data_IF_787766316080
#
_entry.id   IF_787766316080
#
_cell.length_a   1.000
_cell.length_b   1.000
_cell.length_c   1.000
_cell.angle_alpha   90.00
_cell.angle_beta   90.00
_cell.angle_gamma   90.00
#
_symmetry.space_group_name_H-M   'P 1'
#
loop_
_entity.id
_entity.type
_entity.pdbx_description
1 polymer ?
#
# COMPACT_ATOMS: atom_id res chain seq x y z
N UNK A 1 -30.88 16.91 -68.00
CA UNK A 1 -29.90 17.32 -68.67
C UNK A 1 -28.44 17.77 -67.85
N UNK A 2 -27.60 17.02 -67.49
CA UNK A 2 -26.70 16.05 -67.72
C UNK A 2 -26.48 15.07 -65.91
N UNK A 3 -26.73 13.66 -66.14
CA UNK A 3 -26.49 12.95 -65.07
C UNK A 3 -24.97 12.91 -64.96
N UNK A 4 -24.41 12.98 -64.20
CA UNK A 4 -22.86 12.68 -63.34
C UNK A 4 -22.79 11.38 -62.68
N UNK A 5 -22.31 10.46 -62.92
CA UNK A 5 -22.36 9.45 -62.16
C UNK A 5 -21.27 9.46 -60.71
N UNK A 6 -22.16 8.45 -59.77
CA UNK A 6 -21.33 7.83 -58.51
C UNK A 6 -20.65 6.77 -58.65
N UNK A 7 -19.06 6.83 -58.70
CA UNK A 7 -17.86 5.97 -58.67
C UNK A 7 -17.98 5.36 -57.00
N UNK A 8 -18.35 4.08 -56.88
CA UNK A 8 -18.69 3.46 -55.59
C UNK A 8 -16.81 2.77 -55.31
N UNK A 9 -16.26 2.90 -54.86
CA UNK A 9 -14.82 2.78 -53.62
C UNK A 9 -15.51 1.46 -53.09
N UNK A 10 -14.57 0.38 -53.53
CA UNK A 10 -15.12 -0.84 -52.61
C UNK A 10 -14.25 -0.85 -51.57
N UNK A 11 -14.10 -1.25 -50.30
CA UNK A 11 -12.89 -1.39 -49.09
C UNK A 11 -12.49 -2.78 -49.11
N UNK A 12 -10.88 -2.54 -49.40
CA UNK A 12 -9.80 -3.16 -49.46
C UNK A 12 -9.78 -4.20 -48.24
N UNK A 13 -10.00 -5.65 -47.89
CA UNK A 13 -9.94 -6.53 -46.85
C UNK A 13 -8.55 -6.00 -46.08
N UNK A 14 -8.73 -5.55 -45.08
CA UNK A 14 -7.41 -5.62 -44.25
C UNK A 14 -7.63 -6.88 -42.90
N UNK A 15 -6.59 -8.05 -43.49
CA UNK A 15 -6.50 -9.24 -42.99
C UNK A 15 -6.21 -8.96 -41.40
N UNK A 16 -7.40 -9.38 -40.48
CA UNK A 16 -7.60 -9.12 -39.12
C UNK A 16 -6.41 -10.26 -38.38
N UNK A 17 -4.93 -10.10 -38.06
CA UNK A 17 -3.98 -10.58 -37.17
C UNK A 17 -4.50 -10.65 -36.11
N UNK A 18 -5.21 -12.04 -35.77
CA UNK A 18 -5.80 -12.65 -34.17
C UNK A 18 -4.25 -12.66 -33.11
N UNK A 19 -5.00 -11.75 -32.43
CA UNK A 19 -4.66 -11.64 -31.72
C UNK A 19 -5.03 -12.72 -30.16
N UNK A 20 -4.37 -13.67 -30.12
CA UNK A 20 -4.60 -14.99 -29.26
C UNK A 20 -5.24 -14.08 -27.85
N UNK A 21 -6.54 -14.23 -27.51
CA UNK A 21 -7.19 -14.03 -26.36
C UNK A 21 -6.67 -14.75 -25.00
N UNK A 22 -6.08 -13.67 -24.58
CA UNK A 22 -5.47 -14.30 -23.01
C UNK A 22 -6.71 -14.56 -22.32
N UNK A 23 -7.65 -15.52 -22.20
CA UNK A 23 -8.32 -16.59 -21.47
C UNK A 23 -8.26 -15.65 -20.12
N UNK A 24 -9.24 -14.58 -19.82
CA UNK A 24 -8.95 -14.14 -18.34
C UNK A 24 -9.75 -15.55 -17.12
N UNK A 25 -8.52 -15.33 -16.57
CA UNK A 25 -9.14 -16.70 -15.35
C UNK A 25 -10.16 -16.07 -14.61
N UNK A 26 -11.13 -17.31 -14.44
CA UNK A 26 -12.17 -16.44 -13.14
C UNK A 26 -11.85 -15.57 -12.13
N UNK A 27 -12.24 -14.14 -11.57
CA UNK A 27 -11.73 -14.17 -10.30
C UNK A 27 -11.60 -14.89 -9.05
N UNK A 28 -10.67 -15.40 -8.25
CA UNK A 28 -11.10 -16.30 -6.92
C UNK A 28 -12.61 -15.99 -6.61
N UNK A 29 -13.00 -17.39 -6.06
CA UNK A 29 -13.90 -17.19 -4.98
C UNK A 29 -13.88 -16.84 -3.56
N UNK A 30 -14.74 -15.90 -2.80
CA UNK A 30 -14.22 -15.55 -1.26
C UNK A 30 -13.54 -16.48 -0.63
N UNK A 31 -13.75 -17.67 -0.62
CA UNK A 31 -13.62 -18.56 0.57
C UNK A 31 -11.83 -18.84 -0.10
N UNK A 32 -11.50 -18.87 -1.51
CA UNK A 32 -10.16 -19.58 -1.90
C UNK A 32 -9.63 -17.79 -1.41
N UNK A 33 -9.98 -16.73 -2.00
CA UNK A 33 -9.21 -15.25 -1.23
C UNK A 33 -9.24 -15.69 -0.14
N UNK A 34 -10.02 -15.71 0.68
CA UNK A 34 -9.52 -16.11 2.33
C UNK A 34 -8.49 -17.21 2.50
N UNK A 35 -8.55 -18.24 2.14
CA UNK A 35 -7.64 -19.58 2.43
C UNK A 35 -5.70 -18.74 1.68
N UNK A 36 -5.93 -18.38 0.70
CA UNK A 36 -4.58 -17.77 0.27
C UNK A 36 -4.02 -16.66 0.75
N UNK A 37 -4.97 -15.44 1.13
CA UNK A 37 -4.42 -14.55 1.88
C UNK A 37 -3.79 -14.71 3.67
N UNK A 38 -4.60 -15.80 3.98
CA UNK A 38 -4.58 -16.45 5.26
C UNK A 38 -2.53 -17.77 5.19
N UNK A 39 -2.85 -17.84 4.09
CA UNK A 39 -1.71 -18.60 3.96
C UNK A 39 -0.41 -17.83 3.71
N UNK A 40 -0.58 -17.08 2.71
CA UNK A 40 0.36 -16.28 2.51
C UNK A 40 1.36 -15.51 3.88
N UNK A 41 0.08 -15.28 4.65
CA UNK A 41 0.70 -14.22 5.89
C UNK A 41 1.42 -15.27 6.55
N UNK A 42 0.72 -16.79 6.42
CA UNK A 42 1.74 -17.51 7.84
C UNK A 42 3.34 -17.72 6.83
N UNK A 43 3.33 -18.18 5.74
CA UNK A 43 4.34 -17.86 4.55
C UNK A 43 5.24 -16.35 4.86
N UNK A 44 5.11 -15.81 5.46
CA UNK A 44 5.58 -14.56 5.32
C UNK A 44 6.46 -14.64 6.79
N UNK A 45 5.95 -15.09 7.60
CA UNK A 45 6.31 -15.14 8.84
C UNK A 45 7.43 -16.62 9.21
N UNK A 46 7.22 -17.38 8.18
CA UNK A 46 7.79 -18.80 8.54
C UNK A 46 9.25 -18.52 8.72
N UNK A 47 10.05 -18.27 8.35
CA UNK A 47 11.32 -17.30 8.53
C UNK A 47 12.00 -16.66 9.67
N UNK A 48 11.33 -16.26 10.47
CA UNK A 48 11.17 -15.81 11.27
C UNK A 48 11.40 -16.67 12.68
N UNK A 49 12.55 -16.59 13.50
CA UNK A 49 12.67 -16.71 14.67
C UNK A 49 11.34 -16.37 15.92
N UNK A 50 11.00 -16.56 16.97
CA UNK A 50 9.75 -15.97 17.86
C UNK A 50 10.44 -14.65 18.48
N UNK A 51 11.59 -14.53 18.62
CA UNK A 51 12.89 -13.56 19.03
C UNK A 51 12.62 -12.55 18.21
N UNK A 52 12.83 -12.64 16.39
CA UNK A 52 12.80 -11.89 15.68
C UNK A 52 10.98 -11.43 15.36
N UNK A 53 10.23 -12.11 15.81
CA UNK A 53 8.71 -11.63 15.83
C UNK A 53 8.21 -11.51 16.89
N UNK A 54 8.74 -11.01 17.42
CA UNK A 54 8.97 -10.20 18.93
C UNK A 54 8.81 -8.60 18.89
N UNK A 55 10.55 -8.46 18.25
CA UNK A 55 10.53 -7.13 18.49
C UNK A 55 9.74 -5.80 17.66
N UNK A 56 9.71 -5.12 18.12
CA UNK A 56 9.19 -3.55 18.18
C UNK A 56 10.17 -2.63 17.91
N UNK A 57 10.50 -1.83 17.08
CA UNK A 57 11.75 -0.73 16.98
C UNK A 57 11.36 0.11 16.92
N UNK A 58 10.01 0.75 17.16
CA UNK A 58 9.20 2.31 17.04
C UNK A 58 7.98 2.20 17.53
N UNK A 59 7.24 3.29 18.07
CA UNK A 59 6.40 3.19 18.46
C UNK A 59 5.16 2.80 17.38
N UNK A 60 5.14 3.53 15.80
CA UNK A 60 4.59 3.11 14.86
C UNK A 60 4.40 1.98 14.41
N UNK A 61 5.90 1.19 14.35
CA UNK A 61 6.14 -0.65 14.62
C UNK A 61 4.83 -1.19 15.23
N UNK A 62 4.71 -2.76 14.64
CA UNK A 62 4.20 -3.58 15.37
C UNK A 62 5.06 -4.95 15.22
N UNK A 63 5.14 -5.93 16.15
CA UNK A 63 5.85 -6.96 15.84
C UNK A 63 4.83 -7.81 14.83
N UNK A 64 6.05 -8.68 14.55
CA UNK A 64 5.61 -9.48 13.19
C UNK A 64 4.49 -10.68 13.22
N UNK A 65 4.46 -11.37 15.10
CA UNK A 65 3.32 -11.90 15.85
C UNK A 65 2.21 -11.49 16.62
N UNK A 66 2.40 -9.84 16.58
CA UNK A 66 1.16 -9.23 16.77
C UNK A 66 0.07 -9.14 15.44
N UNK A 67 1.13 -8.38 14.17
CA UNK A 67 0.43 -8.90 12.94
C UNK A 67 -0.84 -9.82 12.53
N UNK A 68 -0.06 -10.92 12.61
CA UNK A 68 -0.58 -12.54 12.58
C UNK A 68 -1.65 -12.85 14.09
N UNK A 69 -1.58 -12.25 14.98
CA UNK A 69 -2.81 -12.64 15.95
C UNK A 69 -3.73 -11.86 16.04
N UNK A 70 -3.19 -10.09 15.09
CA UNK A 70 -4.36 -9.36 15.13
C UNK A 70 -5.46 -9.11 13.93
N UNK A 71 -4.57 -9.95 13.04
CA UNK A 71 -5.71 -10.47 11.93
C UNK A 71 -6.73 -11.23 12.33
N UNK A 72 -6.43 -12.39 12.96
CA UNK A 72 -7.42 -13.48 13.71
C UNK A 72 -8.03 -12.92 14.59
N UNK A 73 -7.85 -12.27 15.49
CA UNK A 73 -8.30 -11.03 16.20
C UNK A 73 -9.43 -10.80 15.57
N UNK A 74 -9.73 -9.74 14.24
CA UNK A 74 -10.43 -9.49 13.62
C UNK A 74 -11.56 -10.27 13.13
N UNK A 75 -11.56 -11.56 12.64
CA UNK A 75 -12.26 -12.35 11.96
C UNK A 75 -12.87 -13.22 13.27
N UNK A 76 -12.02 -13.77 14.23
CA UNK A 76 -12.35 -14.17 15.83
C UNK A 76 -13.69 -13.15 16.11
N UNK A 77 -13.54 -12.23 16.51
CA UNK A 77 -14.34 -11.06 16.62
C UNK A 77 -15.54 -10.64 16.06
N UNK A 78 -15.35 -10.17 15.15
CA UNK A 78 -16.44 -9.89 13.82
C UNK A 78 -17.15 -10.61 12.79
N UNK A 79 -17.12 -11.85 12.92
CA UNK A 79 -17.51 -13.14 12.45
C UNK A 79 -17.59 -14.27 13.45
N UNK A 80 -16.93 -14.97 14.36
CA UNK A 80 -17.03 -16.16 14.58
C UNK A 80 -17.59 -15.60 16.08
N UNK A 81 -17.93 -14.95 16.64
CA UNK A 81 -18.07 -14.38 18.03
C UNK A 81 -19.56 -13.75 17.42
N UNK A 82 -19.71 -13.07 16.67
CA UNK A 82 -21.18 -12.81 16.44
C UNK A 82 -22.27 -13.53 15.09
N UNK A 83 -21.35 -14.57 14.80
CA UNK A 83 -21.96 -15.06 13.36
C UNK A 83 -22.11 -16.51 13.61
N UNK A 84 -21.52 -17.25 14.58
CA UNK A 84 -21.27 -18.57 14.66
C UNK A 84 -21.52 -18.90 15.79
N UNK A 85 -22.95 -19.26 15.96
CA UNK A 85 -23.44 -20.23 17.26
C UNK A 85 -22.88 -20.64 18.60
N UNK A 86 -22.77 -20.24 19.51
CA UNK A 86 -22.34 -20.89 20.36
C UNK A 86 -20.39 -21.47 20.30
N UNK A 87 -20.06 -20.24 19.67
CA UNK A 87 -18.53 -20.27 19.54
C UNK A 87 -17.63 -20.01 21.04
N UNK A 88 -16.82 -19.80 21.13
CA UNK A 88 -15.72 -19.70 22.40
C UNK A 88 -14.51 -19.12 21.75
N UNK A 89 -13.84 -17.84 22.55
CA UNK A 89 -12.87 -16.98 22.39
C UNK A 89 -11.79 -18.21 22.46
N UNK A 90 -10.61 -18.10 21.75
CA UNK A 90 -9.89 -19.63 22.19
C UNK A 90 -8.96 -18.92 23.52
N UNK A 91 -9.04 -17.52 23.86
CA UNK A 91 -8.28 -16.78 25.00
C UNK A 91 -8.86 -15.80 24.99
N UNK A 92 -9.93 -15.52 26.37
CA UNK A 92 -10.40 -14.78 26.76
C UNK A 92 -9.25 -13.40 27.18
N UNK A 93 -8.13 -13.61 27.04
CA UNK A 93 -7.55 -12.44 27.22
C UNK A 93 -6.80 -11.50 25.68
N UNK A 94 -7.46 -12.21 24.68
CA UNK A 94 -5.96 -12.11 23.38
C UNK A 94 -7.34 -10.83 22.93
N UNK A 95 -8.50 -10.22 23.00
CA UNK A 95 -9.40 -8.98 22.60
C UNK A 95 -8.54 -7.82 23.22
N UNK A 96 -8.11 -8.06 24.13
CA UNK A 96 -7.44 -7.28 24.99
C UNK A 96 -6.05 -6.59 24.63
N UNK A 97 -5.22 -7.98 24.12
CA UNK A 97 -3.63 -7.90 23.42
C UNK A 97 -4.15 -7.35 21.85
N UNK A 98 -4.73 -7.81 21.18
CA UNK A 98 -4.86 -7.63 19.64
C UNK A 98 -5.93 -6.72 19.08
N UNK A 99 -6.86 -6.28 20.26
CA UNK A 99 -7.04 -5.11 19.45
C UNK A 99 -6.01 -4.11 19.34
N UNK A 100 -6.82 -2.71 18.39
CA UNK A 100 -5.94 -2.26 17.84
C UNK A 100 -6.49 -0.84 18.04
N UNK A 101 -7.66 -0.14 17.57
CA UNK A 101 -7.82 1.33 17.09
C UNK A 101 -9.45 1.08 17.69
N UNK A 102 -9.97 -0.10 17.86
CA UNK A 102 -11.88 -0.31 17.56
C UNK A 102 -12.03 0.22 19.15
N UNK A 103 -12.80 1.48 19.49
CA UNK A 103 -12.62 1.63 21.21
C UNK A 103 -14.11 1.02 21.61
N UNK A 104 -15.31 0.43 20.59
CA UNK A 104 -16.00 -0.07 20.59
C UNK A 104 -15.65 -1.55 21.39
N UNK A 105 -14.84 -2.10 20.96
CA UNK A 105 -14.57 -3.65 21.44
C UNK A 105 -13.86 -3.06 22.62
N UNK A 106 -13.66 -2.74 23.60
CA UNK A 106 -12.87 -2.25 24.43
C UNK A 106 -11.71 -1.69 24.76
N UNK A 107 -11.05 -2.39 26.26
CA UNK A 107 -9.83 -1.64 26.48
C UNK A 107 -8.54 -2.53 25.34
N UNK A 108 -7.32 -2.10 25.17
CA UNK A 108 -6.49 -2.79 24.34
C UNK A 108 -4.45 -2.49 25.22
N UNK A 109 -3.98 -2.74 24.69
CA UNK A 109 -2.88 -2.93 24.96
C UNK A 109 -1.79 -1.41 24.02
N UNK A 110 -1.67 -0.63 24.93
CA UNK A 110 -0.89 0.65 23.93
C UNK A 110 -0.06 0.16 23.21
N UNK A 111 0.14 0.57 21.59
CA UNK A 111 1.16 -0.05 20.54
C UNK A 111 2.44 0.30 20.76
N UNK A 112 2.96 0.86 21.32
CA UNK A 112 4.21 1.38 22.06
C UNK A 112 4.38 -0.01 23.07
N UNK A 113 3.73 -0.33 23.51
CA UNK A 113 4.01 -1.47 24.15
C UNK A 113 3.82 -2.65 23.52
N UNK A 114 3.53 -3.13 22.35
CA UNK A 114 3.41 -4.12 21.91
C UNK A 114 4.33 -5.58 21.67
N UNK A 115 5.83 -4.69 21.72
CA UNK A 115 7.03 -5.37 21.77
C UNK A 115 7.59 -5.74 23.05
N UNK A 116 6.67 -5.35 24.05
CA UNK A 116 6.88 -6.30 25.40
C UNK A 116 5.98 -7.72 25.54
N UNK A 117 5.09 -8.01 24.82
CA UNK A 117 4.60 -9.23 24.95
C UNK A 117 5.66 -10.51 24.13
N UNK A 118 6.53 -10.86 25.46
CA UNK A 118 7.46 -12.51 25.37
C UNK A 118 6.09 -13.58 25.11
N UNK A 119 4.62 -12.89 25.29
CA UNK A 119 4.32 -14.01 25.61
C UNK A 119 2.27 -13.23 25.11
N UNK A 120 1.78 -14.10 23.80
CA UNK A 120 1.75 -15.45 23.31
C UNK A 120 2.86 -15.78 22.70
N UNK A 121 3.99 -16.87 22.84
CA UNK A 121 4.90 -16.79 21.64
C UNK A 121 4.45 -17.02 20.34
N UNK A 122 5.09 -16.94 18.97
CA UNK A 122 4.98 -17.33 17.96
C UNK A 122 3.91 -18.53 17.64
N UNK A 123 4.04 -19.57 17.89
CA UNK A 123 3.78 -20.77 17.87
C UNK A 123 2.27 -20.89 18.37
N UNK A 124 2.15 -19.95 19.90
CA UNK A 124 0.36 -20.04 20.41
C UNK A 124 0.19 -18.66 19.63
N UNK A 125 0.62 -17.71 18.89
CA UNK A 125 -0.19 -16.87 17.28
C UNK A 125 -0.53 -17.92 16.42
N UNK A 126 0.68 -18.97 16.37
CA UNK A 126 0.00 -19.28 14.79
C UNK A 126 -1.17 -20.76 15.69
N UNK A 127 -1.20 -21.17 16.27
CA UNK A 127 -2.43 -21.77 16.84
C UNK A 127 -3.81 -21.14 17.36
N UNK A 128 -3.46 -19.97 17.22
CA UNK A 128 -4.77 -19.04 17.63
C UNK A 128 -5.25 -18.76 15.75
N UNK A 129 -4.29 -18.58 15.46
CA UNK A 129 -5.19 -18.30 13.84
C UNK A 129 -5.50 -19.77 13.11
N UNK A 130 -4.75 -20.67 13.07
CA UNK A 130 -5.37 -22.41 12.53
C UNK A 130 -6.63 -22.37 13.21
N UNK A 131 -6.78 -22.28 14.59
CA UNK A 131 -8.26 -22.23 15.12
C UNK A 131 -9.21 -21.18 15.06
N UNK A 132 -8.73 -20.23 14.37
CA UNK A 132 -9.65 -19.22 13.74
C UNK A 132 -10.01 -19.60 12.37
N UNK A 133 -9.11 -19.92 11.51
CA UNK A 133 -9.15 -20.43 10.08
C UNK A 133 -10.10 -21.66 10.12
N UNK A 134 -9.97 -22.75 11.06
CA UNK A 134 -10.66 -23.89 11.05
C UNK A 134 -12.30 -23.79 11.22
N UNK A 135 -12.15 -22.67 12.05
CA UNK A 135 -13.90 -21.98 12.89
C UNK A 135 -14.46 -21.52 11.63
N UNK A 136 -13.53 -20.61 10.97
CA UNK A 136 -14.24 -19.91 9.61
C UNK A 136 -14.80 -20.44 8.60
N UNK A 137 -14.48 -22.04 8.44
CA UNK A 137 -14.92 -22.51 7.02
C UNK A 137 -16.89 -22.86 6.81
N UNK A 138 -17.44 -22.83 7.76
CA UNK A 138 -18.92 -22.93 7.53
C UNK A 138 -19.38 -21.39 7.31
N UNK A 139 -18.59 -20.29 7.87
CA UNK A 139 -19.08 -19.09 7.25
C UNK A 139 -18.67 -18.94 6.20
N UNK A 140 -18.08 -18.91 5.75
CA UNK A 140 -17.06 -18.78 4.21
C UNK A 140 -18.15 -18.63 3.16
N UNK A 141 -18.95 -19.43 3.13
CA UNK A 141 -20.13 -19.27 1.57
C UNK A 141 -21.37 -18.87 2.12
N UNK A 142 -21.60 -18.01 3.30
CA UNK A 142 -22.68 -17.28 3.74
C UNK A 142 -23.20 -15.68 3.21
N UNK A 143 -23.62 -15.54 2.88
CA UNK A 143 -23.88 -13.93 1.99
C UNK A 143 -23.97 -13.32 2.98
N UNK A 144 -24.67 -13.17 4.00
CA UNK A 144 -24.41 -12.11 5.39
C UNK A 144 -23.36 -11.51 5.63
N UNK A 145 -22.14 -12.91 5.81
CA UNK A 145 -21.05 -12.96 5.98
C UNK A 145 -20.04 -12.15 4.91
N UNK A 146 -20.52 -12.30 3.58
CA UNK A 146 -19.30 -11.93 2.95
C UNK A 146 -19.01 -10.68 2.98
N UNK A 147 -19.90 -9.92 3.38
CA UNK A 147 -19.09 -8.24 3.44
C UNK A 147 -17.91 -8.12 4.21
N UNK A 148 -17.69 -8.54 5.63
CA UNK A 148 -17.16 -8.62 6.63
C UNK A 148 -16.07 -10.03 6.17
N UNK A 149 -16.15 -10.45 5.51
CA UNK A 149 -14.70 -11.66 5.28
C UNK A 149 -14.31 -11.02 4.27
N UNK A 150 -14.94 -10.27 3.18
CA UNK A 150 -14.24 -9.44 2.16
C UNK A 150 -13.61 -8.11 3.22
N UNK A 151 -13.69 -7.21 3.74
CA UNK A 151 -13.01 -6.60 4.50
C UNK A 151 -12.01 -7.19 5.63
N UNK A 152 -12.29 -8.02 6.02
CA UNK A 152 -10.93 -9.08 6.68
C UNK A 152 -9.84 -9.49 6.25
N UNK A 153 -10.23 -9.62 4.53
CA UNK A 153 -9.00 -10.02 3.79
C UNK A 153 -8.06 -8.55 3.61
N UNK A 154 -8.96 -7.91 2.76
CA UNK A 154 -8.51 -6.67 2.52
C UNK A 154 -7.48 -5.90 4.10
N UNK A 155 -8.34 -6.35 5.04
CA UNK A 155 -7.42 -5.90 6.31
C UNK A 155 -6.21 -6.53 6.28
N UNK A 156 -5.90 -7.93 6.32
CA UNK A 156 -5.30 -8.50 6.65
C UNK A 156 -4.36 -8.60 5.08
N UNK A 157 -4.33 -8.08 4.24
CA UNK A 157 -3.41 -7.67 3.26
C UNK A 157 -2.60 -6.53 3.56
N UNK A 158 -3.44 -5.17 4.36
CA UNK A 158 -2.54 -4.45 4.62
C UNK A 158 -1.84 -4.57 5.84
N UNK A 159 -1.82 -5.79 6.46
CA UNK A 159 -1.66 -6.49 7.76
C UNK A 159 0.21 -7.02 7.06
N UNK A 160 -0.23 -8.22 6.00
CA UNK A 160 0.92 -8.74 5.15
C UNK A 160 1.97 -7.17 4.98
N UNK A 161 1.82 -6.25 4.36
CA UNK A 161 2.41 -5.29 4.02
C UNK A 161 3.59 -4.43 5.46
N UNK A 162 2.34 -4.64 6.26
CA UNK A 162 3.15 -3.58 7.28
C UNK A 162 3.69 -4.58 8.11
N UNK A 163 3.81 -5.91 7.87
CA UNK A 163 4.70 -6.90 8.41
C UNK A 163 5.84 -6.91 7.85
N UNK A 164 6.29 -6.87 6.81
CA UNK A 164 7.28 -6.57 6.11
C UNK A 164 8.01 -5.17 6.02
N UNK A 165 7.45 -4.16 6.28
CA UNK A 165 7.86 -3.23 6.63
C UNK A 165 8.34 -2.44 7.95
N UNK A 166 7.55 -3.31 8.70
CA UNK A 166 8.23 -2.97 10.04
C UNK A 166 9.05 -4.21 10.63
N UNK A 167 9.48 -5.52 10.99
CA UNK A 167 10.40 -6.31 10.34
C UNK A 167 11.27 -6.27 9.43
N UNK A 168 11.78 -5.27 8.55
CA UNK A 168 12.65 -4.59 7.74
C UNK A 168 13.16 -3.77 8.67
N UNK A 169 12.25 -3.01 9.19
CA UNK A 169 12.59 -1.59 9.96
C UNK A 169 13.37 -2.37 11.28
N UNK A 170 12.71 -3.27 12.10
CA UNK A 170 13.35 -4.15 13.49
C UNK A 170 15.41 -4.37 12.63
N UNK A 171 14.87 -5.62 11.43
CA UNK A 171 16.12 -5.80 11.38
C UNK A 171 17.59 -4.71 10.95
N UNK A 172 17.22 -3.91 10.48
CA UNK A 172 17.77 -2.91 10.36
C UNK A 172 18.47 -2.27 11.72
N UNK A 173 17.94 -2.02 13.01
CA UNK A 173 18.21 -1.47 13.65
C UNK A 173 19.49 -2.56 14.56
N UNK A 174 19.37 -3.57 13.91
CA UNK A 174 20.19 -4.29 14.51
C UNK A 174 21.82 -3.95 13.89
N UNK A 175 22.88 -3.55 14.39
CA UNK A 175 23.92 -3.57 14.04
C UNK A 175 24.32 -4.48 12.98
N UNK A 176 24.09 -5.71 13.41
CA UNK A 176 24.62 -7.12 12.01
C UNK A 176 24.00 -7.08 11.07
N UNK A 177 23.10 -5.96 10.91
CA UNK A 177 22.62 -6.56 9.57
C UNK A 177 21.54 -7.46 9.12
N UNK A 178 20.96 -8.13 10.05
CA UNK A 178 20.27 -9.54 9.42
C UNK A 178 19.29 -9.61 8.21
N UNK A 179 19.59 -10.48 7.47
CA UNK A 179 18.66 -10.72 6.10
C UNK A 179 17.39 -11.65 6.72
N UNK A 180 16.28 -11.21 6.60
CA UNK A 180 15.26 -11.82 6.59
C UNK A 180 15.07 -12.96 5.56
N UNK A 181 15.84 -12.68 3.86
CA UNK A 181 15.48 -13.87 3.00
C UNK A 181 16.89 -13.84 2.64
N UNK A 182 17.43 -15.13 1.73
CA UNK A 182 18.49 -15.44 0.90
C UNK A 182 19.04 -14.67 0.26
N UNK A 183 17.83 -13.74 -0.43
CA UNK A 183 18.20 -12.94 -2.03
C UNK A 183 17.50 -11.81 -2.29
N UNK A 184 17.22 -10.79 -3.10
CA UNK A 184 16.49 -10.54 -3.72
C UNK A 184 15.75 -10.99 -4.64
N UNK A 185 14.69 -10.51 -5.22
CA UNK A 185 14.17 -11.32 -6.52
C UNK A 185 14.87 -10.43 -7.83
N UNK A 186 15.57 -11.00 -9.15
CA UNK A 186 16.34 -10.79 -10.33
C UNK A 186 14.81 -10.04 -11.04
N UNK A 187 14.68 -8.60 -10.77
CA UNK A 187 13.67 -7.98 -10.94
C UNK A 187 14.46 -6.92 -12.49
N UNK A 188 13.92 -7.25 -13.56
CA UNK A 188 14.01 -6.16 -14.49
C UNK A 188 14.03 -4.85 -14.21
N UNK A 189 14.74 -3.65 -14.74
CA UNK A 189 14.14 -2.14 -14.28
C UNK A 189 14.16 -1.53 -15.93
N UNK A 190 12.58 -1.69 -15.85
CA UNK A 190 11.85 -0.87 -16.79
C UNK A 190 11.25 0.24 -16.62
N UNK A 191 12.22 1.30 -17.25
CA UNK A 191 11.77 2.92 -16.44
C UNK A 191 10.80 3.74 -17.68
N UNK A 192 9.68 4.04 -17.10
CA UNK A 192 8.62 4.83 -18.36
C UNK A 192 9.18 5.49 -18.63
N UNK A 193 8.58 6.46 -19.85
CA UNK A 193 9.63 7.61 -20.73
C UNK A 193 8.09 8.63 -21.06
N UNK A 194 8.54 9.37 -20.85
CA UNK A 194 7.70 10.90 -20.91
C UNK A 194 6.35 11.29 -19.83
N UNK A 195 5.10 11.42 -20.45
CA UNK A 195 4.23 12.14 -19.25
C UNK A 195 2.90 11.25 -19.65
N UNK A 196 2.59 11.37 -18.41
CA UNK A 196 0.46 11.12 -19.27
C UNK A 196 0.00 12.51 -18.85
N UNK A 197 -0.63 13.05 -20.26
CA UNK A 197 -1.24 14.10 -20.55
C UNK A 197 -2.51 14.26 -20.01
N UNK A 198 -3.47 15.42 -18.95
CA UNK A 198 -4.65 15.51 -18.86
C UNK A 198 -4.86 16.90 -19.28
N UNK A 199 -6.19 16.78 -19.98
CA UNK A 199 -6.21 18.74 -20.77
C UNK A 199 -7.37 19.03 -19.32
N UNK A 200 -7.56 18.34 -18.42
CA UNK A 200 -7.92 19.17 -17.45
C UNK A 200 -10.06 19.15 -17.21
N UNK A 201 -10.58 19.65 -16.93
CA UNK A 201 -11.84 20.19 -16.27
C UNK A 201 -12.86 19.55 -15.25
N UNK A 202 -13.71 18.59 -15.35
CA UNK A 202 -14.14 18.25 -14.18
C UNK A 202 -14.65 16.72 -14.59
N UNK A 203 -13.80 15.84 -13.56
CA UNK A 203 -13.67 14.85 -13.46
C UNK A 203 -14.66 14.07 -12.47
N UNK A 204 -14.84 13.07 -12.18
CA UNK A 204 -15.00 11.86 -11.07
C UNK A 204 -13.89 10.99 -10.64
N UNK A 205 -13.82 11.53 -9.01
CA UNK A 205 -13.00 10.31 -8.34
C UNK A 205 -13.87 9.86 -7.22
N UNK A 206 -13.11 8.79 -6.64
CA UNK A 206 -13.78 7.70 -5.70
C UNK A 206 -14.50 7.15 -6.17
N UNK A 207 -14.86 5.95 -5.11
CA UNK A 207 -15.95 4.45 -5.82
C UNK A 207 -17.46 5.42 -5.40
N UNK A 208 -17.69 4.49 -6.58
CA UNK A 208 -19.79 4.85 -6.45
C UNK A 208 -20.24 3.85 -5.32
N UNK A 209 -20.79 3.86 -4.39
CA UNK A 209 -21.64 3.64 -3.04
C UNK A 209 -22.32 2.28 -4.17
N UNK A 210 -23.07 2.38 -4.87
CA UNK A 210 -23.71 1.45 -5.82
C UNK A 210 -23.06 0.07 -6.76
N UNK A 211 -21.90 0.34 -6.68
CA UNK A 211 -21.10 -0.85 -6.95
C UNK A 211 -20.55 -1.66 -5.89
N UNK A 212 -21.17 -2.76 -6.29
CA UNK A 212 -21.36 -3.92 -5.45
C UNK A 212 -19.47 -4.56 -5.20
N UNK A 213 -18.11 -4.34 -6.06
CA UNK A 213 -17.21 -4.50 -5.26
C UNK A 213 -16.69 -3.71 -4.26
N UNK A 214 -15.80 -4.73 -3.67
CA UNK A 214 -15.28 -4.16 -2.16
C UNK A 214 -13.98 -3.01 -2.58
N UNK A 215 -14.40 -1.89 -1.56
CA UNK A 215 -13.79 -0.68 -1.35
C UNK A 215 -13.84 -0.33 0.22
N UNK A 216 -12.90 0.26 1.13
CA UNK A 216 -13.39 0.86 1.67
C UNK A 216 -13.69 2.14 1.51
N UNK A 217 -14.30 2.64 3.18
CA UNK A 217 -15.49 3.57 2.89
C UNK A 217 -14.67 5.08 2.63
N UNK A 218 -13.71 4.94 3.40
CA UNK A 218 -12.70 6.49 3.01
C UNK A 218 -12.85 6.26 1.84
N UNK A 219 -12.71 5.66 0.42
CA UNK A 219 -12.36 5.57 -1.00
C UNK A 219 -13.93 6.18 -1.57
N UNK A 220 -14.88 6.43 -0.54
CA UNK A 220 -16.35 6.92 -1.49
C UNK A 220 -16.59 8.34 -0.93
N UNK A 221 -17.70 8.85 -0.74
CA UNK A 221 -18.36 8.48 -2.28
C UNK A 221 -18.43 9.29 -3.17
N UNK A 222 -18.14 8.89 -5.02
CA UNK A 222 -17.82 9.59 -6.23
C UNK A 222 -18.37 10.47 -6.33
N UNK A 223 -17.10 11.65 -6.57
CA UNK A 223 -17.60 13.18 -6.29
C UNK A 223 -17.43 13.62 -7.61
N UNK A 224 -17.69 14.93 -7.77
CA UNK A 224 -17.11 15.51 -9.10
C UNK A 224 -15.59 16.72 -8.28
N UNK A 225 -14.77 16.81 -8.89
CA UNK A 225 -13.66 17.47 -9.00
C UNK A 225 -13.48 18.23 -10.60
N UNK A 226 -12.96 19.90 -10.08
CA UNK A 226 -12.12 20.67 -11.34
C UNK A 226 -10.60 20.25 -11.09
N UNK A 227 -10.23 19.74 -12.40
CA UNK A 227 -9.08 19.55 -12.51
C UNK A 227 -8.80 20.69 -13.82
N UNK A 228 -7.32 21.48 -13.15
CA UNK A 228 -6.33 22.09 -14.41
C UNK A 228 -5.43 21.62 -15.09
N UNK A 229 -5.39 21.75 -16.62
CA UNK A 229 -4.35 21.07 -17.30
C UNK A 229 -2.84 20.42 -16.77
N UNK A 230 -2.86 19.22 -16.83
CA UNK A 230 -1.77 18.85 -15.89
C UNK A 230 -1.19 17.94 -16.80
N UNK A 231 0.49 16.83 -16.37
CA UNK A 231 0.72 16.06 -16.83
C UNK A 231 1.80 15.26 -15.63
N UNK A 232 1.52 13.50 -15.56
CA UNK A 232 2.20 13.33 -14.55
C UNK A 232 3.24 12.45 -15.46
N UNK A 233 4.31 11.78 -14.65
CA UNK A 233 5.05 11.33 -14.97
C UNK A 233 5.09 9.90 -15.12
N UNK A 234 5.70 8.98 -16.40
CA UNK A 234 5.47 7.91 -16.53
C UNK A 234 6.42 6.80 -15.59
N UNK A 235 7.71 7.92 -15.03
CA UNK A 235 8.50 6.68 -14.47
C UNK A 235 8.30 7.81 -12.39
N UNK A 236 8.31 6.70 -11.97
CA UNK A 236 9.00 7.08 -10.76
C UNK A 236 10.44 8.00 -10.79
N UNK A 237 10.71 8.50 -9.79
CA UNK A 237 12.09 9.37 -9.59
C UNK A 237 13.12 7.88 -9.03
N UNK A 238 14.45 8.05 -9.68
CA UNK A 238 14.83 6.73 -9.18
C UNK A 238 16.03 7.18 -8.23
N UNK A 239 17.07 5.96 -8.00
CA UNK A 239 17.79 6.14 -7.09
C UNK A 239 19.03 7.36 -7.55
N UNK A 240 19.91 7.43 -9.10
CA UNK A 240 20.54 8.59 -9.20
C UNK A 240 19.61 9.92 -9.37
N UNK A 241 18.64 9.92 -9.50
CA UNK A 241 17.76 11.48 -9.58
C UNK A 241 18.14 12.14 -7.94
N UNK A 242 17.77 11.05 -7.34
CA UNK A 242 17.60 11.24 -5.68
C UNK A 242 19.43 11.57 -5.38
N UNK A 243 20.32 10.28 -6.00
CA UNK A 243 21.64 10.75 -5.85
C UNK A 243 22.48 12.63 -6.03
N UNK A 244 21.54 12.74 -7.28
CA UNK A 244 21.84 14.37 -7.70
C UNK A 244 21.30 15.48 -7.09
N UNK A 245 20.19 15.22 -6.47
CA UNK A 245 19.22 16.19 -5.19
C UNK A 245 20.28 16.67 -4.17
N UNK A 246 20.66 15.14 -3.63
CA UNK A 246 21.99 15.35 -2.48
C UNK A 246 22.97 15.99 -2.82
N UNK A 247 23.61 15.42 -3.76
CA UNK A 247 24.81 16.08 -4.33
C UNK A 247 24.60 17.42 -4.71
N UNK A 248 23.71 17.75 -4.86
CA UNK A 248 23.39 19.13 -5.32
C UNK A 248 22.95 20.29 -3.74
N UNK A 249 22.86 19.62 -2.96
CA UNK A 249 22.41 19.82 -1.37
C UNK A 249 21.39 20.42 -1.21
N UNK A 250 20.81 19.39 -1.86
CA UNK A 250 18.77 19.32 -1.18
C UNK A 250 18.33 19.34 0.31
N UNK A 251 19.29 18.43 0.82
CA UNK A 251 19.16 18.50 2.46
C UNK A 251 19.74 19.46 3.49
N UNK A 252 20.40 20.27 2.68
CA UNK A 252 20.70 21.76 3.22
C UNK A 252 20.38 23.03 3.05
N UNK A 253 19.67 22.93 1.53
CA UNK A 253 18.70 24.18 1.04
C UNK A 253 17.23 24.34 1.77
N UNK A 254 17.35 25.18 2.57
CA UNK A 254 15.80 25.41 3.39
C UNK A 254 15.01 26.03 2.64
N UNK A 255 15.17 26.93 1.74
CA UNK A 255 14.20 26.94 0.32
C UNK A 255 13.32 26.36 -0.53
N UNK A 256 13.74 25.10 -0.14
CA UNK A 256 13.32 23.66 -1.16
C UNK A 256 11.91 23.00 0.40
N UNK A 257 12.26 22.97 1.13
CA UNK A 257 11.50 22.57 1.87
C UNK A 257 10.22 23.42 2.96
N UNK A 258 9.44 22.59 3.16
CA UNK A 258 8.34 23.26 3.86
C UNK A 258 8.55 23.31 5.20
N UNK A 259 8.29 24.75 6.13
CA UNK A 259 8.53 24.83 7.33
C UNK A 259 8.94 23.30 8.31
N UNK A 260 7.56 22.39 8.13
CA UNK A 260 7.96 21.43 9.31
C UNK A 260 8.59 20.70 8.98
N UNK A 261 9.04 20.52 7.52
CA UNK A 261 10.01 19.55 7.07
C UNK A 261 11.61 19.86 7.70
N UNK A 262 11.77 21.19 7.50
CA UNK A 262 12.61 21.68 7.52
C UNK A 262 13.50 21.75 8.82
N UNK A 263 12.48 21.90 9.67
CA UNK A 263 12.56 21.57 11.39
C UNK A 263 12.51 20.10 11.61
N UNK A 264 11.89 19.25 10.96
CA UNK A 264 12.28 17.68 11.22
C UNK A 264 13.45 17.47 10.63
N UNK A 265 13.74 17.65 9.70
CA UNK A 265 15.32 17.34 8.97
C UNK A 265 16.03 17.18 9.81
N UNK A 266 16.23 19.02 10.21
CA UNK A 266 17.50 19.47 11.00
C UNK A 266 17.26 18.74 12.66
N UNK A 267 16.32 18.31 13.16
CA UNK A 267 16.00 17.59 14.30
C UNK A 267 16.72 16.33 14.13
N UNK A 268 16.21 15.59 13.27
CA UNK A 268 16.55 14.16 13.02
C UNK A 268 17.98 14.02 12.17
N UNK A 269 18.59 14.65 12.19
CA UNK A 269 19.98 14.95 11.11
C UNK A 269 19.57 14.25 9.95
N UNK A 270 18.90 14.51 8.94
CA UNK A 270 18.30 13.18 7.87
C UNK A 270 19.11 13.98 6.82
N UNK A 271 19.87 13.17 5.74
CA UNK A 271 20.71 13.72 4.84
C UNK A 271 20.76 12.60 3.61
N UNK A 272 19.61 11.58 3.97
CA UNK A 272 19.36 10.47 2.64
C UNK A 272 18.01 10.47 2.97
N UNK A 273 17.35 9.08 2.19
CA UNK A 273 16.06 8.03 2.34
C UNK A 273 16.85 7.00 3.71
N UNK A 274 15.82 6.79 4.40
CA UNK A 274 15.79 5.80 5.14
C UNK A 274 16.38 5.02 4.81
N UNK A 275 17.18 3.52 4.98
CA UNK A 275 18.21 2.18 5.02
C UNK A 275 19.22 3.17 3.96
N UNK A 276 19.40 4.15 3.27
CA UNK A 276 21.00 4.46 2.48
C UNK A 276 21.90 4.45 3.55
N UNK A 277 22.84 4.21 3.06
CA UNK A 277 24.41 3.91 3.90
C UNK A 277 25.57 4.06 2.81
N UNK A 278 26.33 5.09 2.31
CA UNK A 278 27.08 5.48 1.08
C UNK A 278 26.64 4.95 -0.33
N UNK A 279 27.07 3.91 -0.61
CA UNK A 279 26.68 3.28 -2.18
C UNK A 279 25.29 1.98 -1.50
N UNK A 280 25.23 1.72 -0.80
CA UNK A 280 24.46 1.00 0.15
C UNK A 280 23.11 1.14 0.84
N UNK A 281 21.78 0.39 0.55
CA UNK A 281 20.74 0.20 1.51
C UNK A 281 20.74 -0.86 1.65
N UNK A 282 19.83 -1.13 2.84
CA UNK A 282 19.44 -2.27 3.50
C UNK A 282 18.55 -2.60 2.83
N UNK A 283 17.85 -3.82 2.81
CA UNK A 283 17.00 -4.49 1.98
C UNK A 283 16.38 -6.04 3.19
N UNK A 284 15.18 -6.48 2.81
CA UNK A 284 14.98 -7.82 3.51
C UNK A 284 15.89 -8.65 2.98
N UNK A 285 17.10 -9.01 2.04
CA UNK A 285 17.82 -9.60 1.93
C UNK A 285 19.22 -8.99 2.96
N UNK A 286 19.45 -8.11 3.71
CA UNK A 286 20.50 -7.49 4.24
C UNK A 286 21.26 -6.43 3.62
N UNK A 287 22.20 -5.74 3.98
CA UNK A 287 22.88 -4.65 2.66
C UNK A 287 23.53 -4.72 1.77
N UNK A 288 22.35 -4.67 0.75
CA UNK A 288 23.11 -4.83 -0.91
C UNK A 288 23.68 -3.22 -1.30
N UNK A 289 24.26 -3.60 -2.97
CA UNK A 289 24.27 -2.21 -3.41
C UNK A 289 23.10 -1.60 -3.96
N UNK A 290 23.48 -0.64 -4.02
CA UNK A 290 21.98 0.76 -4.46
C UNK A 290 21.61 0.84 -6.03
N UNK A 291 20.79 0.01 -6.69
CA UNK A 291 20.69 0.17 -7.91
C UNK A 291 20.26 1.24 -8.46
N UNK A 292 20.92 2.15 -9.33
CA UNK A 292 20.71 3.74 -9.45
C UNK A 292 19.54 3.86 -10.33
N UNK A 293 18.92 2.97 -11.00
CA UNK A 293 17.79 2.98 -12.03
C UNK A 293 16.44 2.46 -11.41
N UNK A 294 16.77 1.79 -10.03
CA UNK A 294 15.74 1.54 -9.46
C UNK A 294 15.10 2.57 -8.44
N UNK A 295 13.36 2.58 -8.55
CA UNK A 295 12.98 3.89 -7.88
C UNK A 295 13.58 4.32 -6.53
N UNK A 296 13.56 5.59 -5.86
CA UNK A 296 14.62 5.93 -4.53
C UNK A 296 12.64 6.01 -3.82
N UNK A 297 13.11 5.30 -2.42
CA UNK A 297 12.05 4.87 -1.44
C UNK A 297 12.46 4.97 -0.57
N UNK A 298 11.56 4.77 0.71
CA UNK A 298 11.95 5.23 2.24
C UNK A 298 11.71 6.42 2.17
N UNK A 299 10.73 7.23 1.71
CA UNK A 299 11.11 8.99 1.82
C UNK A 299 9.44 9.03 2.41
N UNK A 300 9.66 10.42 3.42
CA UNK A 300 8.70 10.95 3.93
C UNK A 300 7.82 11.97 3.04
N UNK A 301 6.83 12.40 2.98
CA UNK A 301 6.22 13.67 2.90
C UNK A 301 7.22 14.90 2.33
N UNK A 302 7.81 15.27 3.20
CA UNK A 302 8.41 16.32 3.09
C UNK A 302 9.82 16.44 2.13
N UNK A 303 10.48 15.11 2.28
CA UNK A 303 11.53 14.50 1.57
C UNK A 303 11.20 14.54 -0.29
N UNK A 304 9.47 13.96 -0.51
CA UNK A 304 9.25 14.11 -1.74
C UNK A 304 8.83 15.73 -2.26
N UNK A 305 8.28 16.31 -1.44
CA UNK A 305 8.07 17.81 -1.57
C UNK A 305 9.38 18.56 -1.88
N UNK A 306 9.99 18.17 -1.10
CA UNK A 306 11.73 19.05 -1.39
C UNK A 306 12.60 18.68 -2.40
N UNK A 307 11.92 17.27 -2.66
CA UNK A 307 12.78 16.88 -3.97
C UNK A 307 12.33 17.32 -5.28
N UNK A 308 10.83 17.21 -5.47
CA UNK A 308 9.68 17.90 -6.32
C UNK A 308 10.11 19.43 -6.77
N UNK A 309 10.11 20.17 -5.65
CA UNK A 309 10.45 22.00 -5.48
C UNK A 309 12.08 21.97 -6.19
N UNK A 310 13.28 20.80 -5.69
CA UNK A 310 14.05 21.23 -6.51
C UNK A 310 14.21 20.34 -8.03
N UNK A 311 13.37 19.87 -8.30
CA UNK A 311 13.27 19.32 -9.70
C UNK A 311 12.71 20.44 -10.25
N UNK A 312 12.37 21.49 -9.97
CA UNK A 312 11.05 22.86 -10.38
C UNK A 312 9.68 21.98 -10.96
N UNK A 313 9.24 20.92 -10.48
CA UNK A 313 7.94 20.31 -10.42
C UNK A 313 7.35 20.54 -9.07
N UNK A 314 6.20 19.65 -9.35
CA UNK A 314 5.64 19.21 -7.95
C UNK A 314 5.17 17.99 -7.38
N UNK A 315 4.62 17.62 -6.59
CA UNK A 315 3.78 16.31 -6.55
C UNK A 315 2.23 16.65 -7.27
N UNK A 316 1.40 15.36 -7.54
CA UNK A 316 0.12 15.36 -7.81
C UNK A 316 -0.45 15.37 -6.79
N UNK A 317 -1.54 16.01 -7.21
CA UNK A 317 -2.92 15.78 -6.02
C UNK A 317 -3.40 14.13 -6.25
N UNK A 318 -4.55 13.78 -5.17
CA UNK A 318 -4.55 12.61 -5.13
C UNK A 318 -5.90 12.64 -6.55
N UNK A 319 -6.29 13.75 -6.86
CA UNK A 319 -7.43 13.42 -7.90
C UNK A 319 -6.60 13.10 -9.41
N UNK A 320 -5.38 13.90 -9.68
CA UNK A 320 -4.99 13.65 -10.99
C UNK A 320 -4.54 12.62 -10.97
N UNK A 321 -3.60 12.13 -9.74
CA UNK A 321 -3.10 10.82 -9.82
C UNK A 321 -4.39 9.61 -10.28
N UNK A 322 -5.67 9.69 -9.87
CA UNK A 322 -6.64 8.81 -9.97
C UNK A 322 -6.86 8.88 -11.28
N UNK A 323 -7.26 10.05 -12.11
CA UNK A 323 -7.84 10.73 -13.07
C UNK A 323 -6.75 9.65 -14.34
N UNK A 324 -5.52 10.21 -13.85
CA UNK A 324 -4.03 9.21 -14.81
C UNK A 324 -4.53 7.88 -14.67
N UNK A 325 -4.64 7.09 -13.75
CA UNK A 325 -4.69 5.80 -13.56
C UNK A 325 -6.24 4.91 -13.57
N UNK A 326 -7.14 5.97 -14.77
CA UNK A 326 -8.56 5.67 -14.41
C UNK A 326 -8.13 4.15 -15.47
N UNK A 327 -7.34 3.81 -16.49
CA UNK A 327 -7.36 2.95 -17.28
C UNK A 327 -6.30 2.14 -17.34
N UNK A 328 -5.39 2.12 -16.17
CA UNK A 328 -4.26 1.14 -15.86
C UNK A 328 -4.70 0.38 -15.45
N UNK A 329 -3.97 -0.97 -15.38
CA UNK A 329 -4.61 -2.19 -14.61
C UNK A 329 -3.68 -2.12 -12.92
N UNK A 330 -4.83 -2.30 -12.16
CA UNK A 330 -4.54 -2.24 -10.88
C UNK A 330 -3.82 -3.33 -10.16
N UNK A 331 -3.67 -4.41 -10.83
CA UNK A 331 -3.07 -5.80 -10.77
C UNK A 331 -1.80 -5.72 -11.75
N UNK A 332 -1.45 -4.64 -12.08
CA UNK A 332 0.00 -4.33 -13.23
C UNK A 332 1.10 -4.41 -12.17
N UNK A 333 2.01 -4.50 -12.95
CA UNK A 333 3.08 -3.85 -12.45
C UNK A 333 3.82 -4.55 -11.00
N UNK A 334 4.94 -4.04 -10.17
CA UNK A 334 5.16 -4.97 -9.24
C UNK A 334 4.76 -5.23 -7.90
N UNK A 335 3.76 -6.35 -7.32
CA UNK A 335 3.08 -6.40 -6.29
C UNK A 335 3.16 -7.70 -5.89
N UNK A 336 3.10 -8.09 -4.65
CA UNK A 336 3.83 -9.29 -3.76
C UNK A 336 2.18 -10.74 -4.47
N UNK A 337 3.14 -11.50 -4.96
CA UNK A 337 2.46 -12.74 -4.96
C UNK A 337 2.59 -14.04 -4.57
N UNK A 338 3.95 -14.01 -3.69
CA UNK A 338 4.32 -14.89 -2.72
C UNK A 338 5.09 -14.37 -1.47
N UNK A 339 5.62 -15.59 -1.03
CA UNK A 339 6.56 -14.78 0.54
C UNK A 339 7.84 -15.10 -0.05
N UNK A 340 8.33 -13.78 -0.55
CA UNK A 340 9.63 -13.50 -0.74
C UNK A 340 9.95 -12.53 -0.65
N UNK A 341 11.50 -11.84 -0.50
CA UNK A 341 12.04 -10.66 -0.67
C UNK A 341 11.18 -9.94 -1.31
N UNK A 342 11.14 -8.89 -1.22
CA UNK A 342 10.33 -7.52 -2.03
C UNK A 342 11.46 -6.31 -2.20
N UNK A 343 11.73 -6.00 -3.04
CA UNK A 343 12.43 -4.74 -3.33
C UNK A 343 11.67 -3.91 -4.75
N UNK A 344 11.45 -2.38 -4.50
CA UNK A 344 11.18 -2.02 -5.79
C UNK A 344 11.58 -1.50 -6.86
N UNK A 345 11.08 -2.30 -8.21
CA UNK A 345 12.06 -1.82 -9.18
C UNK A 345 11.38 -0.80 -10.12
N UNK A 346 12.28 -0.31 -11.40
CA UNK A 346 11.36 0.99 -11.91
C UNK A 346 10.52 0.06 -13.21
N UNK A 347 9.25 0.32 -12.70
CA UNK A 347 8.35 0.19 -14.47
C UNK A 347 7.25 1.68 -14.15
N UNK A 348 7.08 1.16 -15.71
CA UNK A 348 6.01 2.27 -16.49
C UNK A 348 4.82 2.21 -15.77
N UNK A 349 4.57 1.25 -15.18
CA UNK A 349 2.83 0.59 -14.43
C UNK A 349 2.82 2.00 -13.18
N UNK A 350 1.94 2.25 -13.20
CA UNK A 350 1.35 3.34 -12.26
C UNK A 350 0.89 2.66 -10.59
N UNK A 351 0.53 1.27 -10.69
CA UNK A 351 0.63 0.76 -9.83
C UNK A 351 1.78 -0.09 -9.48
N UNK A 352 2.17 -0.55 -8.35
CA UNK A 352 3.39 -1.32 -7.80
C UNK A 352 4.45 -0.97 -7.54
N UNK A 353 5.64 -1.27 -7.63
CA UNK A 353 6.94 -0.74 -6.43
C UNK A 353 7.05 -0.03 -5.34
N UNK A 354 6.00 0.66 -5.73
CA UNK A 354 6.02 1.85 -4.29
C UNK A 354 5.14 2.90 -4.01
N UNK A 355 4.51 3.15 -3.14
CA UNK A 355 3.34 4.16 -2.63
C UNK A 355 3.81 5.21 -3.28
N UNK A 356 3.07 6.33 -3.62
CA UNK A 356 3.24 7.14 -4.80
C UNK A 356 2.76 8.25 -3.30
N UNK A 357 3.47 9.41 -2.64
CA UNK A 357 3.04 10.63 -2.57
C UNK A 357 2.55 11.58 -3.50
N UNK A 358 1.22 12.15 -2.71
CA UNK A 358 0.54 12.84 -3.25
C UNK A 358 0.61 14.19 -2.48
N UNK A 359 0.02 15.55 -2.41
CA UNK A 359 -0.23 16.66 -2.25
C UNK A 359 -1.29 16.75 -1.25
N UNK A 360 -2.24 15.70 -1.71
CA UNK A 360 -3.64 15.67 -1.32
C UNK A 360 -3.48 15.82 0.55
N UNK A 361 -4.22 16.54 1.36
CA UNK A 361 -4.34 16.10 2.95
C UNK A 361 -5.32 14.87 2.54
N UNK A 362 -4.91 13.90 3.78
CA UNK A 362 -6.14 13.07 3.58
C UNK A 362 -7.42 13.72 4.73
N UNK A 363 -8.17 13.68 3.90
CA UNK A 363 -9.67 14.23 4.42
C UNK A 363 -10.95 13.68 4.26
N UNK A 364 -11.77 13.85 4.45
CA UNK A 364 -13.09 12.82 4.48
C UNK A 364 -13.48 13.78 2.53
N UNK A 365 -13.90 12.65 1.78
CA UNK A 365 -15.04 12.90 0.86
C UNK A 365 -15.71 14.08 0.77
N UNK A 366 -16.24 14.74 -0.46
CA UNK A 366 -17.97 15.65 0.01
C UNK A 366 -18.84 14.36 0.35
N UNK A 367 -19.70 14.48 1.62
CA UNK A 367 -21.14 13.68 1.93
C UNK A 367 -20.37 12.34 2.18
N UNK A 368 -18.98 11.90 2.90
CA UNK A 368 -18.72 10.89 3.50
C UNK A 368 -19.37 10.65 4.53
N UNK A 369 -19.50 9.45 4.90
CA UNK A 369 -19.93 9.05 6.54
C UNK A 369 -19.52 7.51 6.82
N UNK A 370 -19.04 7.55 7.89
CA UNK A 370 -18.43 6.53 7.82
C UNK A 370 -19.27 5.17 8.02
N UNK A 371 -18.84 3.93 8.30
CA UNK A 371 -19.59 2.66 8.58
C UNK A 371 -20.51 2.82 9.99
N UNK A 372 -21.49 2.19 10.08
CA UNK A 372 -22.06 2.29 11.65
C UNK A 372 -21.37 0.83 12.13
N UNK A 373 -21.38 1.18 13.69
CA UNK A 373 -20.25 0.24 14.12
C UNK A 373 -18.75 0.12 14.39
N UNK A 374 -18.26 -0.62 14.91
CA UNK A 374 -16.78 -1.05 15.10
C UNK A 374 -15.79 -0.66 14.00
N UNK A 375 -16.68 -1.62 12.85
CA UNK A 375 -15.99 -1.33 11.12
C UNK A 375 -15.92 -0.10 10.73
N UNK A 376 -17.10 1.04 11.21
CA UNK A 376 -16.96 2.73 10.89
C UNK A 376 -15.60 3.34 11.60
N UNK A 377 -15.23 2.47 12.73
CA UNK A 377 -13.90 3.20 13.31
C UNK A 377 -12.46 2.86 12.70
N UNK A 378 -12.60 2.14 11.42
CA UNK A 378 -11.41 1.83 10.29
C UNK A 378 -10.77 3.05 9.63
N UNK A 379 -11.48 3.93 9.59
CA UNK A 379 -10.42 4.88 8.32
C UNK A 379 -10.66 6.34 8.78
N UNK A 380 -12.33 6.77 8.72
CA UNK A 380 -12.27 8.43 9.45
C UNK A 380 -11.68 8.71 10.14
N UNK A 381 -11.78 8.06 11.26
CA UNK A 381 -10.87 9.11 13.01
C UNK A 381 -9.44 9.50 12.39
N UNK A 382 -8.71 8.37 11.38
CA UNK A 382 -7.29 8.98 10.64
C UNK A 382 -7.25 10.12 9.68
N UNK A 383 -8.13 10.64 9.34
CA UNK A 383 -8.85 11.84 8.54
C UNK A 383 -8.04 13.37 8.89
N UNK A 384 -6.73 13.31 9.66
CA UNK A 384 -6.13 14.19 10.73
C UNK A 384 -4.63 14.04 10.00
N UNK A 385 -4.16 15.27 9.59
CA UNK A 385 -2.66 15.01 9.80
C UNK A 385 -2.27 14.04 8.98
N UNK A 386 -2.50 13.83 7.96
CA UNK A 386 -2.13 13.13 7.11
C UNK A 386 -2.21 12.94 5.78
N UNK A 387 -0.93 12.65 4.93
CA UNK A 387 -1.14 12.94 3.20
C UNK A 387 -1.67 11.57 2.66
N UNK A 388 -2.56 11.62 1.02
CA UNK A 388 -2.63 10.27 0.72
C UNK A 388 -1.56 9.78 -0.02
N UNK A 389 -1.45 8.89 -0.24
CA UNK A 389 -0.51 7.86 -1.08
C UNK A 389 -1.48 7.16 -2.18
N UNK A 390 -1.16 6.80 -3.52
CA UNK A 390 -2.13 6.35 -4.62
C UNK A 390 -1.17 4.99 -5.17
N UNK A 391 -1.65 4.48 -5.81
CA UNK A 391 -0.79 3.19 -5.84
C UNK A 391 -0.89 1.99 -6.05
N UNK A 392 0.66 1.79 -5.63
CA UNK A 392 0.51 0.10 -4.37
C UNK A 392 2.32 0.38 -4.37
N UNK A 393 2.45 -0.41 -3.51
CA UNK A 393 4.14 -0.94 -3.47
C UNK A 393 4.32 -2.53 -3.92
N UNK A 394 5.74 -2.93 -3.78
CA UNK A 394 6.40 -4.10 -4.00
C UNK A 394 5.78 -5.41 -2.97
N UNK A 395 4.97 -4.54 -1.71
CA UNK A 395 5.17 -5.30 -0.47
C UNK A 395 3.07 -5.21 -0.28
N UNK A 396 2.48 -4.62 -1.22
CA UNK A 396 1.07 -4.52 -1.58
C UNK A 396 0.54 -6.18 -2.23
N UNK A 397 -0.25 -6.71 -1.72
CA UNK A 397 -0.90 -8.19 -2.35
C UNK A 397 -1.29 -7.79 -3.31
N UNK A 398 -1.33 -8.44 -4.77
CA UNK A 398 -1.66 -8.24 -5.78
C UNK A 398 -3.16 -8.29 -5.33
N UNK A 399 -3.83 -7.56 -6.38
CA UNK A 399 -5.39 -7.11 -6.86
C UNK A 399 -5.97 -6.88 -4.97
N UNK A 400 -5.01 -6.30 -4.25
CA UNK A 400 -5.64 -5.16 -2.75
C UNK A 400 -5.74 -3.67 -3.38
N UNK A 401 -5.01 -3.32 -4.24
CA UNK A 401 -5.10 -1.74 -4.46
C UNK A 401 -5.81 -1.62 -5.90
N UNK A 402 -6.40 -0.37 -5.89
CA UNK A 402 -7.22 0.36 -7.16
C UNK A 402 -7.07 1.47 -7.21
N UNK A 403 -7.60 2.39 -7.87
CA UNK A 403 -7.42 3.92 -8.52
C UNK A 403 -8.11 4.67 -7.55
N UNK A 404 -9.14 4.10 -6.93
CA UNK A 404 -9.59 4.84 -5.69
C UNK A 404 -9.32 5.14 -4.12
N UNK A 405 -8.01 3.43 -4.41
CA UNK A 405 -7.59 3.33 -3.08
C UNK A 405 -6.92 4.63 -2.10
N UNK A 406 -6.88 4.72 -1.31
CA UNK A 406 -6.49 6.20 -0.53
C UNK A 406 -5.74 5.36 0.65
N UNK A 407 -4.51 4.96 0.67
CA UNK A 407 -3.25 4.57 1.54
C UNK A 407 -3.20 6.01 2.35
N UNK A 408 -2.38 6.23 3.36
CA UNK A 408 -1.89 7.14 4.31
C UNK A 408 -1.47 6.96 5.39
N UNK A 409 0.05 8.30 5.80
CA UNK A 409 0.74 8.32 6.52
C UNK A 409 0.79 9.65 7.06
N UNK A 410 1.44 9.95 8.44
CA UNK A 410 1.96 11.36 8.94
C UNK A 410 2.79 11.55 7.75
N UNK A 411 3.28 12.56 7.59
CA UNK A 411 4.09 13.51 6.49
C UNK A 411 5.65 13.11 6.86
N UNK A 412 6.11 12.90 8.22
CA UNK A 412 7.71 12.72 8.65
C UNK A 412 7.73 10.95 8.57
N UNK A 413 6.47 9.97 8.11
CA UNK A 413 6.92 8.84 8.10
C UNK A 413 7.56 8.37 7.18
N UNK A 414 8.55 7.17 6.98
CA UNK A 414 8.78 7.31 5.64
C UNK A 414 9.44 5.38 5.82
N UNK A 415 9.13 4.36 6.53
CA UNK A 415 9.79 3.01 6.91
C UNK A 415 8.96 1.94 5.78
N UNK A 416 7.81 2.62 5.37
CA UNK A 416 7.61 1.76 3.90
C UNK A 416 8.22 1.94 2.54
N UNK A 417 7.19 1.59 2.18
CA UNK A 417 7.87 1.34 0.46
C UNK A 417 7.49 2.75 -0.26
N UNK A 418 7.66 3.79 0.44
CA UNK A 418 7.09 4.97 -0.12
C UNK A 418 8.03 5.63 -1.16
N UNK A 419 7.50 6.22 -2.28
CA UNK A 419 8.11 7.06 -3.72
C UNK A 419 7.44 8.31 -3.70
N UNK A 420 7.75 8.34 -5.25
CA UNK A 420 7.12 9.62 -5.86
C UNK A 420 7.06 9.64 -7.26
N UNK A 421 6.08 10.29 -8.16
CA UNK A 421 5.70 10.51 -9.10
C UNK A 421 5.71 11.98 -9.80
N UNK A 422 6.45 12.78 -10.33
CA UNK A 422 6.30 14.08 -10.40
C UNK A 422 5.04 14.38 -11.33
N UNK A 423 5.08 15.76 -10.88
CA UNK A 423 3.55 16.20 -12.12
C UNK A 423 3.84 17.87 -12.20
N UNK A 424 3.15 18.08 -13.58
CA UNK A 424 3.50 19.51 -13.83
C UNK A 424 2.31 19.83 -14.09
N UNK A 425 1.99 21.22 -14.26
CA UNK A 425 1.17 22.64 -15.05
C UNK A 425 1.10 22.73 -15.97
N UNK A 426 0.33 22.17 -17.00
CA UNK A 426 0.52 22.62 -18.56
C UNK A 426 -0.17 23.98 -19.17
#
# INVERSE_FOLDING_TARGET
>A
MDTAAQKTLVPGDVHAGGEAGRSARPAPSLSDSFRSTRALSLALAERLSDADATIQSMEDASPAKWHLAHTSWFFETFLLRDHLPGYRLFDDRFPFLFNSYYEAEGQRIARFSRGMLSRPALDECIAFRRAVDDAMEPLLGREDCAPLIALGIAHEQQHQELLLTDIKHALFQNPLGPAMFDRLPDTPQHKGEGWIEHQGGIARIGQDCADTRFCFDCEGPRHRVLLEPFRLSRSLVSNREWAEFIADGGYRNPALWLSDGWAWVNREGIEAPLYWHGDQHFTLAGWQDRDPDAPATHISYYEADAFASWAGKRLPTEAEWEVAAADADPAGGQQMDRAEAVQPAATPDLFGSCWQWTRSAYLPYPGFSPAEGAVGEYNGKFMSGQFVLKGASCATARGHSRPSYRNFFYPHQRWQFTGLRLAQDI
#
